data_IF_507807329097
#
_entry.id   IF_507807329097
#
_cell.length_a   1.000
_cell.length_b   1.000
_cell.length_c   1.000
_cell.angle_alpha   90.00
_cell.angle_beta   90.00
_cell.angle_gamma   90.00
#
_symmetry.space_group_name_H-M   'P 1'
#
loop_
_entity.id
_entity.type
_entity.pdbx_description
1 polymer ?
#
# COMPACT_ATOMS: atom_id res chain seq x y z
N UNK A 1 2.60 -12.47 21.18
CA UNK A 1 1.80 -10.54 21.67
C UNK A 1 0.93 -10.29 19.91
N UNK A 2 -0.38 -10.29 20.60
CA UNK A 2 -1.11 -9.76 19.53
C UNK A 2 -0.95 -8.40 19.27
N UNK A 3 -1.55 -8.02 18.07
CA UNK A 3 -1.02 -6.88 16.90
C UNK A 3 -1.74 -5.63 17.66
N UNK A 4 -1.04 -4.49 17.55
CA UNK A 4 -1.96 -2.98 18.56
C UNK A 4 -2.56 -2.15 17.32
N UNK A 5 -3.39 -1.57 17.60
CA UNK A 5 -4.54 -0.64 17.09
C UNK A 5 -3.69 0.07 16.01
N UNK A 6 -2.64 0.76 16.17
CA UNK A 6 -1.40 0.98 15.22
C UNK A 6 -1.06 -0.45 13.82
N UNK A 7 -0.41 -1.15 14.43
CA UNK A 7 0.01 -2.22 14.08
C UNK A 7 -1.06 -2.80 13.20
N UNK A 8 -2.26 -3.10 13.51
CA UNK A 8 -3.71 -3.32 12.84
C UNK A 8 -4.34 -2.27 11.37
N UNK A 9 -3.89 -1.10 11.96
CA UNK A 9 -4.14 -0.28 11.00
C UNK A 9 -3.06 -0.08 10.02
N UNK A 10 -2.00 -0.21 10.30
CA UNK A 10 -0.81 -0.54 9.17
C UNK A 10 -1.06 -1.48 8.16
N UNK A 11 -1.61 -2.48 9.12
CA UNK A 11 -1.82 -4.07 8.27
C UNK A 11 -2.91 -4.00 7.04
N UNK A 12 -3.72 -3.00 7.64
CA UNK A 12 -4.99 -2.63 6.51
C UNK A 12 -4.68 -1.67 5.81
N UNK A 13 -3.66 -0.35 5.96
CA UNK A 13 -3.15 -0.02 4.71
C UNK A 13 -2.68 -0.67 3.97
N UNK A 14 -1.49 -1.26 4.33
CA UNK A 14 -0.70 -2.22 3.38
C UNK A 14 -1.78 -3.06 2.52
N UNK A 15 -2.10 -3.72 3.20
CA UNK A 15 -3.28 -4.74 2.89
C UNK A 15 -4.09 -3.77 1.44
N UNK A 16 -4.65 -2.58 1.53
CA UNK A 16 -5.49 -1.65 0.95
C UNK A 16 -4.28 -1.18 -0.61
N UNK A 17 -3.07 -0.91 -0.30
CA UNK A 17 -2.13 -0.74 -1.44
C UNK A 17 -1.66 -2.08 -2.08
N UNK A 18 -1.44 -3.31 -1.46
CA UNK A 18 -1.37 -4.47 -2.51
C UNK A 18 -2.55 -4.64 -3.26
N UNK A 19 -3.60 -4.83 -2.49
CA UNK A 19 -4.59 -4.85 -3.03
C UNK A 19 -4.94 -4.29 -4.56
N UNK A 20 -5.17 -3.33 -4.52
CA UNK A 20 -4.70 -2.49 -5.15
C UNK A 20 -3.44 -2.54 -6.49
N UNK A 21 -2.69 -2.48 -6.05
CA UNK A 21 -1.38 -3.81 -7.19
C UNK A 21 -2.10 -4.69 -8.02
N UNK A 22 -2.27 -5.52 -7.00
CA UNK A 22 -2.87 -6.61 -7.81
C UNK A 22 -4.31 -6.42 -8.46
N UNK A 23 -4.97 -5.22 -8.31
CA UNK A 23 -6.14 -4.77 -9.49
C UNK A 23 -7.48 -4.89 -8.58
N UNK A 24 -7.60 -5.05 -7.71
CA UNK A 24 -8.65 -4.68 -6.47
C UNK A 24 -9.67 -3.44 -6.87
N UNK A 25 -10.49 -3.38 -7.08
CA UNK A 25 -11.43 -2.54 -7.30
C UNK A 25 -11.24 -1.03 -6.29
N UNK A 26 -11.41 0.42 -6.41
CA UNK A 26 -11.13 1.73 -5.59
C UNK A 26 -11.99 1.89 -4.57
N UNK A 27 -13.53 0.69 -4.65
CA UNK A 27 -14.62 0.97 -3.64
C UNK A 27 -13.68 0.38 -1.90
N UNK A 28 -13.58 -0.60 -2.80
CA UNK A 28 -12.71 -1.72 -1.14
C UNK A 28 -11.82 -1.59 -0.82
N UNK A 29 -10.62 -0.96 -1.58
CA UNK A 29 -9.52 -0.16 -1.27
C UNK A 29 -9.75 1.23 -0.15
N UNK A 30 -10.94 2.27 -0.60
CA UNK A 30 -11.12 3.15 -0.37
C UNK A 30 -11.40 2.58 1.36
N UNK A 31 -12.50 1.41 1.35
CA UNK A 31 -13.28 0.62 2.68
C UNK A 31 -11.60 1.08 3.77
N UNK A 32 -10.89 -0.28 3.08
CA UNK A 32 -10.13 -0.80 4.03
C UNK A 32 -8.69 0.57 4.68
N UNK A 33 -9.15 1.47 3.58
CA UNK A 33 -8.25 3.20 4.44
C UNK A 33 -8.92 3.91 5.22
N UNK A 34 -10.23 3.71 5.24
CA UNK A 34 -11.68 4.27 5.85
C UNK A 34 -10.87 3.68 7.44
N UNK A 35 -11.03 2.24 7.51
CA UNK A 35 -11.32 1.28 8.45
C UNK A 35 -9.95 1.52 9.40
N UNK A 36 -8.68 1.71 8.40
CA UNK A 36 -7.53 1.92 9.03
C UNK A 36 -7.49 3.02 10.09
N UNK A 37 -8.27 4.22 9.40
CA UNK A 37 -8.12 5.68 10.02
C UNK A 37 -8.87 5.38 11.19
N UNK A 38 -9.95 4.94 10.99
CA UNK A 38 -10.76 4.63 12.58
C UNK A 38 -10.41 3.52 13.51
N UNK A 39 -9.92 2.75 13.16
CA UNK A 39 -8.87 2.09 13.77
C UNK A 39 -8.09 2.79 14.75
N UNK A 40 -6.61 3.27 14.00
CA UNK A 40 -6.17 4.08 14.79
C UNK A 40 -6.41 5.22 15.45
N UNK A 41 -7.32 5.78 14.78
CA UNK A 41 -8.46 6.63 16.04
C UNK A 41 -8.93 6.03 17.42
N UNK A 42 -9.41 4.93 17.12
CA UNK A 42 -10.25 4.00 18.12
C UNK A 42 -9.35 4.79 19.36
N UNK A 43 -10.82 4.66 20.39
CA UNK A 43 -9.91 5.13 21.84
C UNK A 43 -9.98 3.84 22.87
N UNK A 44 -8.76 2.97 23.21
CA UNK A 44 -9.11 1.95 24.04
C UNK A 44 -7.89 1.09 23.31
N UNK A 45 -8.44 -0.50 23.94
CA UNK A 45 -7.90 -1.79 23.54
C UNK A 45 -9.23 -2.26 22.74
N UNK A 46 -8.78 -2.50 21.21
CA UNK A 46 -9.40 -3.12 20.54
C UNK A 46 -9.56 -4.73 20.65
N UNK A 47 -8.63 -4.74 21.24
CA UNK A 47 -9.16 -6.64 21.51
C UNK A 47 -10.57 -6.99 22.76
N UNK A 48 -10.62 -5.87 23.68
CA UNK A 48 -11.49 -6.01 24.74
C UNK A 48 -13.03 -5.37 24.43
N UNK A 49 -13.14 -5.32 22.45
CA UNK A 49 -14.81 -4.83 21.83
C UNK A 49 -14.88 -5.69 20.58
N UNK A 50 -16.37 -5.32 20.28
CA UNK A 50 -16.62 -5.90 19.20
C UNK A 50 -16.19 -5.05 17.90
N UNK A 51 -15.14 -5.85 17.33
CA UNK A 51 -14.98 -4.56 15.99
C UNK A 51 -15.84 -3.98 15.19
N UNK A 52 -16.83 -4.54 15.02
CA UNK A 52 -17.77 -4.23 14.31
C UNK A 52 -18.76 -2.72 14.53
N UNK A 53 -17.96 -3.09 16.09
CA UNK A 53 -18.72 -1.52 16.56
C UNK A 53 -18.08 -0.03 16.21
N UNK A 54 -16.43 -0.33 15.70
CA UNK A 54 -16.00 0.49 14.97
C UNK A 54 -16.28 1.33 13.81
N UNK A 55 -16.35 2.77 13.22
CA UNK A 55 -16.62 3.20 12.19
C UNK A 55 -16.01 2.93 11.31
N UNK A 56 -16.62 2.45 10.45
CA UNK A 56 -16.00 2.23 8.87
C UNK A 56 -15.81 0.49 8.78
N UNK A 57 -15.83 -0.20 9.65
CA UNK A 57 -15.13 -1.28 10.21
C UNK A 57 -16.61 -2.35 9.68
N UNK A 58 -16.90 -2.97 8.57
CA UNK A 58 -17.98 -4.33 8.49
C UNK A 58 -17.52 -5.22 8.58
N UNK A 59 -18.56 -6.97 8.33
CA UNK A 59 -18.12 -7.60 8.08
C UNK A 59 -16.74 -8.44 8.08
N UNK A 60 -16.24 -8.01 6.44
CA UNK A 60 -15.58 -8.32 6.00
C UNK A 60 -13.83 -7.51 6.50
N UNK A 61 -13.86 -6.64 7.00
CA UNK A 61 -12.77 -5.95 7.62
C UNK A 61 -12.55 -6.31 8.93
N UNK A 62 -13.65 -6.50 9.82
CA UNK A 62 -13.64 -6.73 11.31
C UNK A 62 -13.03 -8.81 11.67
N UNK A 63 -13.07 -9.29 10.25
CA UNK A 63 -12.95 -10.32 9.97
C UNK A 63 -10.71 -10.60 10.31
N UNK A 64 -10.55 -9.54 9.37
CA UNK A 64 -8.98 -9.39 9.21
C UNK A 64 -8.98 -8.78 10.60
N UNK A 65 -9.28 -7.92 11.22
CA UNK A 65 -9.03 -7.51 12.29
C UNK A 65 -8.95 -8.28 13.45
N UNK A 66 -9.40 -9.23 13.80
CA UNK A 66 -9.66 -10.00 14.65
C UNK A 66 -8.55 -11.23 14.03
N UNK A 67 -8.03 -11.78 12.69
CA UNK A 67 -7.04 -12.40 12.75
C UNK A 67 -5.94 -11.80 12.46
N UNK A 68 -5.78 -10.74 12.77
CA UNK A 68 -4.82 -9.86 12.90
C UNK A 68 -4.26 -9.16 14.69
N UNK A 69 -5.38 -8.93 15.26
CA UNK A 69 -5.09 -9.22 16.35
C UNK A 69 -4.65 -10.91 17.09
N UNK A 70 -5.22 -11.44 16.76
CA UNK A 70 -4.67 -12.83 17.01
C UNK A 70 -3.34 -13.22 16.54
N UNK A 71 -3.11 -12.72 15.53
CA UNK A 71 -1.78 -13.58 14.64
C UNK A 71 -0.61 -12.74 14.49
N UNK A 72 -0.67 -11.43 14.88
CA UNK A 72 -0.18 -10.09 14.28
C UNK A 72 -0.34 -9.99 12.51
N UNK A 73 -0.85 -10.52 12.12
CA UNK A 73 -1.22 -11.23 10.58
C UNK A 73 -2.30 -11.10 10.09
N UNK A 74 -3.12 -11.27 8.57
CA UNK A 74 -4.20 -11.97 8.22
C UNK A 74 -3.66 -12.83 7.27
N UNK A 75 -3.84 -13.83 6.29
CA UNK A 75 -3.83 -14.53 5.45
C UNK A 75 -3.91 -13.80 4.10
N UNK A 76 -5.03 -12.93 4.01
CA UNK A 76 -4.92 -12.12 2.39
C UNK A 76 -3.81 -11.51 2.80
N UNK A 77 -3.49 -10.29 3.73
CA UNK A 77 -2.04 -9.67 3.54
C UNK A 77 -0.91 -10.80 3.23
N UNK A 78 -0.65 -11.74 3.85
CA UNK A 78 0.42 -12.90 3.27
C UNK A 78 0.07 -13.07 2.01
N UNK A 79 -0.99 -13.89 1.63
CA UNK A 79 -1.33 -14.02 -0.08
C UNK A 79 -0.92 -12.79 -0.67
N UNK A 80 -1.14 -11.48 -0.74
CA UNK A 80 -0.64 -10.81 -1.55
C UNK A 80 0.81 -10.20 -1.57
N UNK A 81 1.29 -10.20 -0.31
CA UNK A 81 2.86 -10.03 -0.20
C UNK A 81 3.42 -11.37 -1.14
N UNK A 82 3.22 -12.65 -1.17
CA UNK A 82 3.77 -13.01 -1.57
C UNK A 82 3.43 -13.28 -3.35
N UNK A 83 2.49 -12.85 -3.65
CA UNK A 83 2.59 -12.46 -5.02
C UNK A 83 2.89 -11.25 -5.86
N UNK A 84 3.33 -10.21 -4.65
CA UNK A 84 3.32 -8.89 -5.13
C UNK A 84 5.10 -8.43 -4.81
N UNK A 85 6.46 -8.59 -5.57
CA UNK A 85 7.56 -8.20 -5.29
C UNK A 85 7.84 -6.97 -4.26
N UNK A 86 8.98 -7.46 -3.42
CA UNK A 86 8.92 -6.25 -1.97
C UNK A 86 9.46 -4.95 -2.90
N UNK A 87 10.53 -5.16 -4.09
CA UNK A 87 10.91 -3.80 -5.13
C UNK A 87 9.73 -2.86 -5.39
N UNK A 88 8.42 -3.90 -5.84
CA UNK A 88 7.12 -2.92 -6.52
C UNK A 88 6.61 -2.82 -5.50
N UNK A 89 6.49 -2.84 -4.23
CA UNK A 89 6.16 -2.48 -3.07
C UNK A 89 6.87 -0.73 -2.49
N UNK A 90 7.79 -0.87 -2.40
CA UNK A 90 8.73 0.04 -2.07
C UNK A 90 8.54 1.29 -2.92
N UNK A 91 8.46 1.19 -4.02
CA UNK A 91 7.89 1.85 -5.10
C UNK A 91 6.80 2.80 -4.70
N UNK A 92 5.29 2.15 -4.00
CA UNK A 92 4.31 2.93 -3.41
C UNK A 92 4.61 3.98 -2.32
N UNK A 93 5.64 4.17 -2.08
CA UNK A 93 6.50 5.61 -0.92
C UNK A 93 6.35 6.51 -2.03
N UNK A 94 6.46 6.91 -3.42
CA UNK A 94 6.95 7.78 -4.10
C UNK A 94 5.54 8.18 -4.26
N UNK A 95 5.34 9.44 -3.99
CA UNK A 95 4.10 10.55 -4.11
C UNK A 95 3.83 10.70 -5.46
N UNK A 96 2.73 10.64 -6.04
CA UNK A 96 2.19 10.36 -7.37
C UNK A 96 2.32 9.35 -7.86
N UNK A 97 3.12 8.27 -7.47
CA UNK A 97 2.83 7.09 -8.09
C UNK A 97 2.21 5.98 -7.48
N UNK A 98 1.03 5.59 -8.62
CA UNK A 98 0.15 4.87 -8.33
C UNK A 98 0.02 3.58 -8.42
N UNK A 99 -0.47 2.55 -7.31
CA UNK A 99 0.06 1.16 -7.22
C UNK A 99 0.10 0.57 -8.93
N UNK A 100 -1.20 0.50 -9.79
CA UNK A 100 -0.21 0.21 -11.09
C UNK A 100 1.07 -0.03 -11.63
N UNK A 101 1.28 1.49 -11.82
CA UNK A 101 2.05 2.56 -12.03
C UNK A 101 3.74 1.62 -11.26
N UNK A 102 3.50 1.29 -10.48
CA UNK A 102 4.38 0.77 -9.16
C UNK A 102 4.89 -0.78 -10.03
N UNK A 103 3.66 -1.40 -9.50
CA UNK A 103 4.01 -3.10 -10.62
C UNK A 103 4.60 -3.09 -11.72
N UNK A 104 4.13 -1.86 -12.80
CA UNK A 104 4.45 -2.25 -14.28
C UNK A 104 6.49 -1.57 -14.62
N UNK A 105 6.57 -0.45 -12.99
CA UNK A 105 7.72 -0.10 -13.71
C UNK A 105 8.74 -1.12 -13.17
N UNK A 106 8.58 -2.55 -11.89
CA UNK A 106 8.91 -3.50 -11.11
C UNK A 106 8.97 -4.80 -12.66
N UNK A 107 7.87 -5.04 -13.22
CA UNK A 107 7.86 -6.24 -14.21
C UNK A 107 8.19 -5.78 -15.45
N UNK A 108 8.14 -4.85 -16.03
CA UNK A 108 9.01 -4.18 -17.57
C UNK A 108 10.18 -3.38 -16.93
N UNK A 109 10.22 -2.76 -16.38
CA UNK A 109 11.89 -2.29 -16.06
C UNK A 109 12.80 -2.58 -15.26
N UNK A 110 11.99 -3.72 -14.20
CA UNK A 110 13.33 -4.54 -13.30
C UNK A 110 13.16 -3.26 -11.75
N UNK A 111 13.04 -2.12 -11.85
CA UNK A 111 12.77 -1.01 -11.12
C UNK A 111 12.31 -1.51 -9.95
N UNK A 112 13.07 -0.94 -8.89
CA UNK A 112 12.84 -1.52 -7.09
C UNK A 112 13.09 -0.81 -6.03
N UNK A 113 13.31 0.26 -6.54
CA UNK A 113 13.90 1.73 -5.74
C UNK A 113 13.50 2.47 -5.96
N UNK A 114 13.63 3.77 -5.09
CA UNK A 114 13.55 5.40 -6.00
C UNK A 114 14.45 5.82 -6.36
N UNK A 115 15.60 5.31 -5.79
CA UNK A 115 17.08 5.70 -6.80
C UNK A 115 17.06 4.88 -8.48
N UNK A 116 16.84 3.60 -8.15
CA UNK A 116 16.56 3.04 -9.37
C UNK A 116 15.05 3.75 -10.55
N UNK A 117 14.41 3.95 -9.97
CA UNK A 117 13.52 4.69 -10.80
C UNK A 117 14.06 6.44 -11.14
N UNK A 118 14.42 7.19 -10.22
CA UNK A 118 15.38 8.29 -10.90
C UNK A 118 16.52 7.79 -11.94
N UNK A 119 17.12 6.62 -12.12
CA UNK A 119 18.02 6.82 -13.32
C UNK A 119 17.59 6.17 -14.32
N UNK A 120 16.52 5.11 -14.39
CA UNK A 120 15.35 4.84 -15.18
C UNK A 120 14.89 6.18 -16.14
N UNK A 121 14.62 6.95 -15.00
CA UNK A 121 14.01 8.27 -15.81
C UNK A 121 15.21 8.92 -16.60
N UNK A 122 16.31 9.05 -15.78
CA UNK A 122 17.15 10.08 -16.58
C UNK A 122 18.06 9.09 -17.60
N UNK A 123 17.78 7.81 -18.02
CA UNK A 123 18.26 6.87 -19.03
C UNK A 123 17.36 7.03 -20.41
N UNK A 124 16.12 7.71 -20.32
CA UNK A 124 15.02 7.61 -20.57
C UNK A 124 14.32 6.10 -21.29
N UNK A 125 14.36 5.52 -20.17
CA UNK A 125 14.05 4.04 -20.29
C UNK A 125 12.13 4.16 -19.86
N UNK A 126 11.84 5.26 -19.21
CA UNK A 126 10.50 5.54 -19.14
C UNK A 126 9.83 5.66 -20.60
N UNK A 127 10.49 5.84 -22.08
CA UNK A 127 10.11 6.86 -22.99
C UNK A 127 9.16 5.88 -23.56
N UNK A 128 7.61 6.08 -24.15
CA UNK A 128 7.05 5.89 -24.84
C UNK A 128 6.01 4.31 -24.18
N UNK A 129 6.63 4.17 -22.73
CA UNK A 129 5.98 3.61 -21.65
C UNK A 129 4.31 3.97 -21.42
N UNK A 130 3.38 3.45 -21.67
CA UNK A 130 1.87 3.87 -21.66
C UNK A 130 2.01 4.02 -19.68
N UNK A 131 1.35 5.70 -20.17
CA UNK A 131 1.12 6.37 -18.58
C UNK A 131 1.95 6.82 -17.64
N UNK A 132 3.52 6.99 -18.46
CA UNK A 132 4.61 7.88 -18.20
C UNK A 132 4.81 8.75 -19.18
N UNK A 133 3.68 9.48 -19.47
CA UNK A 133 4.40 11.10 -20.09
C UNK A 133 5.11 11.72 -19.70
N UNK A 134 5.86 13.07 -20.28
CA UNK A 134 6.54 14.08 -19.89
C UNK A 134 6.46 14.70 -18.09
N UNK A 135 5.35 14.99 -17.99
CA UNK A 135 4.34 15.67 -16.68
C UNK A 135 4.52 14.46 -15.73
N UNK A 136 4.09 13.36 -16.08
CA UNK A 136 4.09 12.15 -15.17
C UNK A 136 5.59 12.03 -14.49
N UNK A 137 6.57 11.93 -15.32
CA UNK A 137 7.96 11.78 -15.00
C UNK A 137 8.59 12.69 -14.78
N UNK A 138 8.20 13.67 -14.43
CA UNK A 138 8.83 15.64 -13.68
C UNK A 138 8.08 14.92 -12.34
N UNK A 139 6.78 14.38 -12.06
CA UNK A 139 6.41 14.27 -11.00
C UNK A 139 6.58 13.16 -9.76
N UNK A 140 7.25 12.29 -10.44
CA UNK A 140 8.09 11.21 -10.45
C UNK A 140 9.34 11.44 -9.89
N UNK A 141 10.10 12.32 -10.56
CA UNK A 141 11.36 12.25 -10.02
C UNK A 141 11.16 13.60 -8.90
N UNK A 142 10.28 14.23 -8.84
CA UNK A 142 10.41 15.67 -7.70
C UNK A 142 9.60 14.25 -5.96
N UNK A 143 9.10 13.70 -6.84
CA UNK A 143 8.52 12.04 -5.74
C UNK A 143 10.04 11.48 -5.00
N UNK A 144 11.06 10.84 -5.81
CA UNK A 144 11.73 10.64 -5.82
C UNK A 144 12.92 11.46 -4.56
N UNK A 145 12.71 12.66 -5.31
CA UNK A 145 13.93 13.45 -4.65
C UNK A 145 13.42 13.89 -3.04
N UNK A 146 11.99 14.03 -2.89
CA UNK A 146 11.55 14.26 -1.41
C UNK A 146 11.56 13.44 -0.35
N UNK A 147 11.92 11.83 -1.34
CA UNK A 147 12.40 10.87 -0.39
C UNK A 147 13.71 10.62 -0.03
N UNK A 148 14.15 10.65 -1.23
CA UNK A 148 15.77 10.60 -0.56
C UNK A 148 16.75 11.87 -0.19
N UNK A 149 16.40 12.89 -0.26
CA UNK A 149 16.40 13.84 0.15
C UNK A 149 16.27 14.34 2.05
N UNK A 150 15.55 13.65 2.71
CA UNK A 150 15.17 13.26 4.06
C UNK A 150 16.37 12.21 4.78
#
# INVERSE_FOLDING_TARGET
MGATEDEVAALLLEYADLFAMNGGDGIRVRSYKKAAASIAAFPGDLSAVDVRTVPDVGEAIAKKVEEALERGTFRQLEDLRGRIPAGARTLLAIPGLGPKRALQLHTDLGVDSPQALGEAIAEGRLDGLKGFGPKTRQSLLEGVASITAG
#
